data_IF_433034908383
#
_entry.id   IF_433034908383
#
_cell.length_a   1.000
_cell.length_b   1.000
_cell.length_c   1.000
_cell.angle_alpha   90.00
_cell.angle_beta   90.00
_cell.angle_gamma   90.00
#
_symmetry.space_group_name_H-M   'P 1'
#
loop_
_entity.id
_entity.type
_entity.pdbx_description
1 polymer ?
#
# COMPACT_ATOMS: atom_id res chain seq x y z
N UNK A 1 -23.99 31.65 -13.15
CA UNK A 1 -23.23 30.56 -13.24
C UNK A 1 -22.40 30.26 -11.77
N UNK A 2 -22.62 29.09 -11.22
CA UNK A 2 -22.20 28.35 -10.58
C UNK A 2 -20.71 28.22 -10.68
N UNK A 3 -19.73 28.91 -10.51
CA UNK A 3 -17.83 28.48 -10.53
C UNK A 3 -17.61 28.51 -9.54
N UNK A 4 -17.14 26.91 -9.28
CA UNK A 4 -16.66 26.38 -8.14
C UNK A 4 -15.42 26.53 -8.34
N UNK A 5 -14.32 27.46 -7.86
CA UNK A 5 -13.16 27.58 -7.70
C UNK A 5 -12.14 26.65 -6.27
N UNK A 6 -11.75 25.35 -7.07
CA UNK A 6 -11.13 24.72 -5.99
C UNK A 6 -9.71 25.06 -6.15
N UNK A 7 -9.01 25.54 -4.97
CA UNK A 7 -7.75 25.59 -4.88
C UNK A 7 -6.89 24.25 -4.27
N UNK A 8 -6.39 23.70 -5.49
CA UNK A 8 -5.67 22.32 -5.64
C UNK A 8 -3.98 23.14 -4.56
N UNK A 9 -4.08 23.71 -3.51
CA UNK A 9 -2.57 23.33 -3.04
C UNK A 9 -2.51 22.58 -1.79
N UNK A 10 -3.42 21.58 -1.60
CA UNK A 10 -3.49 19.77 -1.38
C UNK A 10 -2.13 19.78 -1.44
N UNK A 11 -0.90 19.97 -0.27
CA UNK A 11 0.29 19.01 -0.18
C UNK A 11 -0.26 17.60 -0.11
N UNK A 12 0.18 17.30 -1.32
CA UNK A 12 -0.22 15.71 -2.09
C UNK A 12 0.79 14.98 -1.83
N UNK A 13 1.42 15.28 -1.05
CA UNK A 13 2.58 13.92 -0.73
C UNK A 13 2.14 13.22 0.08
N UNK A 14 1.99 12.00 -0.30
CA UNK A 14 1.74 10.53 0.89
C UNK A 14 2.93 10.71 1.94
N UNK A 15 2.38 10.59 3.25
CA UNK A 15 3.83 10.72 3.84
C UNK A 15 3.79 9.05 4.24
N UNK A 16 4.63 8.48 4.37
CA UNK A 16 4.81 6.63 4.35
C UNK A 16 5.09 6.32 5.99
N UNK A 17 4.17 5.41 6.68
CA UNK A 17 3.99 5.41 7.88
C UNK A 17 4.40 3.99 8.10
N UNK A 18 5.59 4.42 9.05
CA UNK A 18 6.53 2.86 8.94
C UNK A 18 8.18 2.47 7.81
N UNK A 19 8.15 1.52 8.81
CA UNK A 19 9.31 1.68 8.13
C UNK A 19 9.52 1.44 6.25
N UNK A 20 10.50 1.03 5.73
CA UNK A 20 10.77 0.99 4.25
C UNK A 20 10.95 -0.14 4.22
N UNK A 21 10.49 -0.98 3.16
CA UNK A 21 10.79 -2.65 3.22
C UNK A 21 10.68 -3.08 1.26
N UNK A 22 11.88 -3.71 1.50
CA UNK A 22 12.50 -4.42 0.09
C UNK A 22 11.50 -5.22 -0.29
N UNK A 23 10.95 -5.41 -1.62
CA UNK A 23 10.23 -6.37 -2.35
C UNK A 23 10.96 -7.69 -2.56
N UNK A 24 10.38 -8.65 -1.99
CA UNK A 24 11.66 -9.51 -1.76
C UNK A 24 10.90 -10.59 -2.98
N UNK A 25 9.34 -10.73 -2.67
CA UNK A 25 8.62 -11.59 -3.38
C UNK A 25 7.39 -11.36 -4.20
N UNK A 26 7.30 -11.42 -5.27
CA UNK A 26 5.99 -10.65 -5.87
C UNK A 26 6.08 -11.25 -7.68
N UNK A 27 4.40 -11.56 -7.90
CA UNK A 27 4.51 -11.79 -9.38
C UNK A 27 3.37 -11.05 -9.93
N UNK A 28 3.78 -9.98 -10.97
CA UNK A 28 2.40 -9.69 -11.72
C UNK A 28 1.90 -8.36 -10.86
N UNK A 29 0.77 -8.86 -10.25
CA UNK A 29 0.01 -7.74 -9.05
C UNK A 29 0.09 -8.04 -8.45
N UNK A 30 0.75 -9.49 -8.05
CA UNK A 30 0.30 -9.86 -6.11
C UNK A 30 1.71 -9.76 -5.71
N UNK A 31 1.25 -8.85 -4.39
CA UNK A 31 2.71 -9.33 -3.05
C UNK A 31 2.89 -10.44 -2.75
N UNK A 32 3.24 -10.99 -2.27
CA UNK A 32 3.56 -12.10 -1.67
C UNK A 32 4.48 -11.61 -0.52
N UNK A 33 5.85 -10.94 -0.62
CA UNK A 33 6.80 -10.49 0.83
C UNK A 33 7.48 -9.51 0.66
N UNK A 34 7.58 -8.67 1.94
CA UNK A 34 8.13 -7.48 2.14
C UNK A 34 9.21 -7.81 3.34
N UNK A 35 10.26 -7.73 2.53
CA UNK A 35 11.42 -8.10 3.45
C UNK A 35 11.39 -10.06 3.68
N UNK A 36 11.69 -10.30 4.91
CA UNK A 36 11.69 -11.76 5.14
C UNK A 36 9.96 -11.97 5.69
N UNK A 37 8.87 -11.34 5.61
CA UNK A 37 7.75 -11.73 6.29
C UNK A 37 6.87 -11.86 4.59
N UNK A 38 5.36 -11.90 5.09
CA UNK A 38 4.24 -12.20 4.24
C UNK A 38 4.06 -10.44 4.46
N UNK A 39 3.39 -10.05 2.98
CA UNK A 39 2.91 -9.07 2.60
C UNK A 39 2.00 -8.11 4.16
N UNK A 40 0.77 -9.45 4.12
CA UNK A 40 -0.13 -9.19 4.99
C UNK A 40 0.41 -9.02 6.77
N UNK A 41 1.05 -9.93 6.79
CA UNK A 41 1.88 -9.52 8.16
C UNK A 41 2.43 -8.26 8.50
N UNK A 42 2.79 -8.10 7.44
CA UNK A 42 3.88 -6.08 7.48
C UNK A 42 2.57 -5.28 8.21
N UNK A 43 1.65 -5.35 7.11
CA UNK A 43 0.23 -4.85 7.40
C UNK A 43 -0.49 -4.58 8.27
N UNK A 44 -0.28 -6.02 9.07
CA UNK A 44 -1.01 -6.31 10.70
C UNK A 44 -0.16 -5.58 11.84
N UNK A 45 1.25 -5.60 11.47
CA UNK A 45 1.90 -5.50 12.28
C UNK A 45 2.14 -3.59 12.32
N UNK A 46 1.87 -3.02 11.27
CA UNK A 46 1.71 -1.48 11.49
C UNK A 46 0.77 -0.75 11.86
N UNK A 47 -0.47 -1.24 11.59
CA UNK A 47 -1.83 -0.56 11.00
C UNK A 47 -2.98 -1.10 12.78
N UNK A 48 -2.45 -2.15 13.13
CA UNK A 48 -2.91 -3.18 14.23
C UNK A 48 -2.70 -3.75 14.87
N UNK A 49 -1.29 -3.59 15.49
CA UNK A 49 -0.15 -3.88 16.42
C UNK A 49 -0.10 -5.63 16.45
N UNK A 50 -0.71 -6.25 14.89
CA UNK A 50 -0.33 -7.54 14.69
C UNK A 50 -2.07 -8.33 14.91
N UNK A 51 -2.88 -7.51 15.11
CA UNK A 51 -4.15 -7.85 14.69
C UNK A 51 -5.03 -8.10 13.48
N UNK A 52 -5.82 -8.66 13.31
CA UNK A 52 -6.48 -8.68 11.80
C UNK A 52 -7.05 -7.11 10.91
N UNK A 53 -6.43 -7.45 10.08
CA UNK A 53 -7.02 -6.20 9.45
C UNK A 53 -7.58 -6.53 8.31
N UNK A 54 -8.73 -5.42 7.97
CA UNK A 54 -10.10 -5.47 7.18
C UNK A 54 -9.35 -4.95 5.65
N UNK A 55 -10.44 -5.58 4.61
CA UNK A 55 -9.73 -4.71 3.35
C UNK A 55 -10.12 -3.09 3.81
N UNK A 56 -11.08 -2.83 4.40
CA UNK A 56 -11.27 -1.12 4.24
C UNK A 56 -10.21 -0.25 5.22
N UNK A 57 -9.31 -0.67 6.06
CA UNK A 57 -8.16 -0.78 6.66
C UNK A 57 -7.29 -0.18 5.77
N UNK A 58 -6.97 -1.57 4.55
CA UNK A 58 -5.82 -1.61 3.88
C UNK A 58 -6.10 -0.63 2.50
N UNK A 59 -7.32 -0.23 2.27
CA UNK A 59 -7.76 1.00 1.37
C UNK A 59 -7.22 2.53 2.14
N UNK A 60 -7.32 2.08 2.86
CA UNK A 60 -7.10 3.74 3.54
C UNK A 60 -5.31 3.85 3.95
N UNK A 61 -4.27 2.48 3.39
CA UNK A 61 -3.26 2.69 3.57
C UNK A 61 -2.37 1.96 2.54
N UNK A 62 -2.51 2.24 1.32
CA UNK A 62 -2.03 2.22 0.50
C UNK A 62 -0.36 1.95 0.05
N UNK A 63 0.33 1.13 -0.11
CA UNK A 63 1.74 0.89 -0.30
C UNK A 63 2.43 1.88 -1.11
N UNK A 64 2.87 3.10 -0.62
CA UNK A 64 4.56 3.62 -0.99
C UNK A 64 5.25 2.86 -1.65
N UNK A 65 5.83 3.09 -3.15
CA UNK A 65 6.78 2.39 -3.35
C UNK A 65 7.58 3.50 -4.27
N UNK A 66 9.05 3.47 -4.19
CA UNK A 66 9.86 3.87 -4.94
C UNK A 66 10.80 2.90 -5.58
N UNK A 67 10.19 3.07 -7.10
CA UNK A 67 11.41 2.28 -7.77
C UNK A 67 11.87 3.17 -8.99
N UNK A 68 13.62 3.09 -9.06
CA UNK A 68 13.99 4.08 -10.23
C UNK A 68 13.79 5.22 -10.41
N UNK A 69 13.62 5.84 -9.23
CA UNK A 69 13.32 7.33 -8.81
C UNK A 69 12.12 7.30 -9.29
N UNK A 70 10.98 6.64 -9.29
CA UNK A 70 9.86 6.74 -9.31
C UNK A 70 9.14 6.39 -8.15
N UNK A 71 8.10 7.49 -7.87
CA UNK A 71 7.30 7.18 -6.70
C UNK A 71 6.02 7.22 -6.68
N UNK A 72 5.07 5.70 -6.77
CA UNK A 72 4.14 5.40 -6.98
C UNK A 72 3.11 5.21 -5.33
N UNK A 73 1.89 5.39 -5.51
CA UNK A 73 1.28 4.68 -4.58
C UNK A 73 0.22 3.10 -5.44
N UNK A 74 0.48 1.95 -4.87
CA UNK A 74 -0.55 1.22 -4.72
C UNK A 74 -1.38 0.57 -4.40
N UNK A 75 -2.89 0.85 -4.75
CA UNK A 75 -3.88 0.09 -3.46
C UNK A 75 -4.02 -1.09 -3.71
N UNK A 76 -4.45 -1.46 -2.50
CA UNK A 76 -4.62 -3.16 -2.76
C UNK A 76 -5.76 -3.36 -2.77
N UNK A 77 -6.25 -4.01 -3.63
CA UNK A 77 -7.57 -4.74 -4.42
C UNK A 77 -8.02 -5.86 -4.16
N UNK A 78 -6.92 -6.95 -3.69
CA UNK A 78 -7.76 -8.08 -3.16
C UNK A 78 -6.61 -8.81 -1.90
N UNK A 79 -6.98 -9.36 -0.88
CA UNK A 79 -6.71 -9.83 0.16
C UNK A 79 -6.87 -11.56 0.07
N UNK A 80 -5.41 -12.65 -0.28
CA UNK A 80 -5.78 -13.91 -0.55
C UNK A 80 -5.58 -14.46 0.68
N UNK A 81 -6.09 -15.70 0.86
CA UNK A 81 -5.89 -17.05 1.82
C UNK A 81 -4.24 -17.30 2.46
N UNK A 82 -3.28 -17.41 1.52
CA UNK A 82 -1.47 -17.45 1.84
C UNK A 82 -1.47 -16.31 2.60
N UNK A 83 -1.86 -15.08 2.94
CA UNK A 83 -1.33 -13.94 3.04
C UNK A 83 -0.63 -12.92 2.13
N UNK A 84 -0.89 -13.18 0.76
CA UNK A 84 -0.22 -12.11 -0.17
C UNK A 84 -1.29 -11.27 -0.50
N UNK A 85 -1.23 -10.08 -1.47
CA UNK A 85 -2.29 -9.24 -1.39
C UNK A 85 -1.91 -8.69 -3.26
N UNK A 86 -3.34 -8.56 -3.87
CA UNK A 86 -3.33 -7.90 -4.87
C UNK A 86 -2.99 -6.66 -4.87
N UNK A 87 -2.82 -5.59 -5.58
CA UNK A 87 -2.59 -4.45 -5.66
C UNK A 87 -3.32 -4.26 -7.26
N UNK A 88 -3.38 -2.99 -7.50
CA UNK A 88 -3.47 -1.97 -8.87
C UNK A 88 -2.78 -2.32 -9.95
N UNK A 89 -1.10 -2.37 -9.45
CA UNK A 89 0.21 -1.93 -10.33
C UNK A 89 0.99 -2.82 -10.49
N UNK A 90 2.00 -3.66 -11.03
CA UNK A 90 2.41 -4.48 -11.27
C UNK A 90 3.75 -4.00 -10.28
N UNK A 91 4.41 -5.40 -9.32
CA UNK A 91 5.65 -5.30 -9.12
C UNK A 91 7.27 -5.48 -9.68
#
# INVERSE_FOLDING_TARGET
>A
SNTLKLWTDAYSEWNPIGMPHKVTHAKGTRLYCLGEQKALDVYKRYLADGHDVTLSQLLSFPLYRESLGRKEVCTVTELHADGSMSFDRPW
#
